data_IF_828558269342
#
_entry.id   IF_828558269342
#
_cell.length_a   1.000
_cell.length_b   1.000
_cell.length_c   1.000
_cell.angle_alpha   90.00
_cell.angle_beta   90.00
_cell.angle_gamma   90.00
#
_symmetry.space_group_name_H-M   'P 1'
#
loop_
_entity.id
_entity.type
_entity.pdbx_description
1 polymer ?
#
# COMPACT_ATOMS: atom_id res chain seq x y z
N UNK A 1 -32.51 14.33 -10.11
CA UNK A 1 -31.43 14.27 -10.22
C UNK A 1 -30.17 15.21 -9.79
N UNK A 2 -29.67 14.86 -8.80
CA UNK A 2 -28.78 16.42 -8.26
C UNK A 2 -27.44 15.79 -9.03
N UNK A 3 -27.21 17.62 -9.81
CA UNK A 3 -25.97 17.35 -10.76
C UNK A 3 -24.77 17.06 -9.20
N UNK A 4 -23.55 16.32 -9.67
CA UNK A 4 -22.42 16.21 -9.05
C UNK A 4 -21.90 17.80 -8.10
N UNK A 5 -21.98 18.69 -8.75
CA UNK A 5 -22.03 20.28 -7.50
C UNK A 5 -22.93 20.27 -6.83
N UNK A 6 -23.82 19.59 -6.24
CA UNK A 6 -24.43 19.48 -4.83
C UNK A 6 -24.43 18.75 -3.92
N UNK A 7 -23.19 17.61 -4.48
CA UNK A 7 -22.89 16.72 -3.06
C UNK A 7 -21.59 17.37 -2.62
N UNK A 8 -20.66 17.83 -3.54
CA UNK A 8 -19.46 18.69 -3.16
C UNK A 8 -19.29 20.14 -2.77
N UNK A 9 -20.51 20.26 -2.46
CA UNK A 9 -20.98 22.30 -2.34
C UNK A 9 -19.50 23.11 -1.79
N UNK A 10 -18.56 22.48 -1.21
CA UNK A 10 -17.22 23.20 -0.92
C UNK A 10 -16.28 23.21 -1.93
N UNK A 11 -15.47 24.13 -2.42
CA UNK A 11 -14.73 23.62 -3.69
C UNK A 11 -13.80 23.03 -2.78
N UNK A 12 -12.92 21.64 -3.30
CA UNK A 12 -12.43 21.10 -2.56
C UNK A 12 -11.29 22.16 -2.86
N UNK A 13 -10.37 22.35 -1.74
CA UNK A 13 -9.18 22.74 -1.99
C UNK A 13 -8.06 22.19 -2.60
N UNK A 14 -7.26 22.50 -3.55
CA UNK A 14 -6.90 22.40 -4.51
C UNK A 14 -5.53 21.42 -3.37
N UNK A 15 -5.73 20.24 -3.92
CA UNK A 15 -3.97 19.42 -3.86
C UNK A 15 -3.20 19.09 -4.84
N UNK A 16 -1.86 19.13 -4.37
CA UNK A 16 -0.53 19.10 -5.21
C UNK A 16 0.07 17.76 -4.91
N UNK A 17 0.79 17.23 -5.68
CA UNK A 17 1.67 16.17 -5.30
C UNK A 17 3.14 16.91 -5.10
N UNK A 18 3.86 16.48 -4.44
CA UNK A 18 5.69 16.96 -4.52
C UNK A 18 6.44 15.70 -3.96
N UNK A 19 7.76 15.93 -4.09
CA UNK A 19 8.70 15.10 -3.75
C UNK A 19 9.12 15.39 -2.16
N UNK A 20 9.26 14.48 -0.97
CA UNK A 20 9.96 15.07 0.10
C UNK A 20 11.06 14.54 -0.34
N UNK A 21 12.36 15.74 -0.20
CA UNK A 21 13.84 15.37 -0.15
C UNK A 21 14.53 14.69 1.31
N UNK A 22 13.83 14.11 1.50
CA UNK A 22 14.08 13.31 2.91
C UNK A 22 14.89 12.00 1.97
N UNK A 23 16.26 11.44 2.49
CA UNK A 23 16.85 9.88 2.68
C UNK A 23 16.41 8.78 3.11
N UNK A 24 14.78 9.19 3.65
CA UNK A 24 14.44 7.75 4.84
C UNK A 24 13.26 8.12 3.95
N UNK A 25 12.57 6.49 3.92
CA UNK A 25 11.41 6.15 3.71
C UNK A 25 10.15 6.61 4.17
N UNK A 26 9.24 7.75 3.60
CA UNK A 26 8.04 8.05 4.39
C UNK A 26 7.10 8.61 2.90
N UNK A 27 5.81 8.83 3.67
CA UNK A 27 4.90 10.12 2.78
C UNK A 27 4.52 10.99 3.67
N UNK A 28 3.95 11.67 3.51
CA UNK A 28 3.23 13.16 4.30
C UNK A 28 2.03 13.52 3.41
N UNK A 29 0.53 13.60 3.84
CA UNK A 29 -0.17 14.84 3.87
C UNK A 29 -0.38 15.45 4.33
N UNK A 30 -0.44 16.99 3.81
CA UNK A 30 0.21 18.13 4.64
C UNK A 30 -0.90 19.33 4.29
N UNK A 31 -1.39 20.09 5.35
CA UNK A 31 -2.46 21.19 4.91
C UNK A 31 -1.33 22.80 4.86
N UNK A 32 -1.63 23.10 3.72
CA UNK A 32 -0.95 24.54 3.67
C UNK A 32 -1.86 25.72 3.04
N UNK A 33 -1.09 27.05 2.69
CA UNK A 33 -2.13 28.10 3.24
C UNK A 33 -3.73 27.45 2.26
N UNK A 34 -3.06 27.55 0.80
CA UNK A 34 -4.06 27.45 -0.10
C UNK A 34 -4.49 26.29 -0.48
N UNK A 35 -4.86 25.23 0.37
CA UNK A 35 -4.99 23.49 0.24
C UNK A 35 -4.34 22.54 0.54
N UNK A 36 -3.67 21.37 -0.09
CA UNK A 36 -3.34 20.23 0.23
C UNK A 36 -1.94 19.76 -0.61
N UNK A 37 -0.82 19.48 0.69
CA UNK A 37 0.14 18.50 -0.42
C UNK A 37 0.38 17.07 0.14
N UNK A 38 0.28 16.62 -0.94
CA UNK A 38 0.47 14.70 -0.74
C UNK A 38 1.88 15.03 -1.11
N UNK A 39 2.72 14.61 -0.10
CA UNK A 39 4.38 14.16 -0.18
C UNK A 39 4.93 12.96 -0.35
N UNK A 40 5.42 12.60 -1.36
CA UNK A 40 6.31 10.96 -1.33
C UNK A 40 7.54 11.20 -1.38
N UNK A 41 8.18 10.16 -0.48
CA UNK A 41 10.11 10.46 -0.55
C UNK A 41 10.14 10.71 -1.78
N UNK A 42 11.16 11.15 -2.57
CA UNK A 42 12.07 10.69 -3.50
C UNK A 42 12.34 9.24 -4.03
N UNK A 43 13.39 8.52 -2.64
CA UNK A 43 13.93 7.50 -2.60
C UNK A 43 12.50 6.07 -2.97
N UNK A 44 12.02 6.50 -2.85
CA UNK A 44 10.91 5.30 -2.98
C UNK A 44 10.63 4.53 -3.69
N UNK A 45 10.21 4.98 -5.02
CA UNK A 45 10.86 4.59 -6.35
C UNK A 45 11.36 2.94 -6.25
N UNK A 46 12.79 3.91 -5.92
CA UNK A 46 14.31 3.28 -5.61
C UNK A 46 13.76 1.99 -4.92
N UNK A 47 13.53 2.08 -3.97
CA UNK A 47 13.67 1.00 -2.68
C UNK A 47 12.29 -0.02 -3.23
N UNK A 48 11.36 0.76 -3.53
CA UNK A 48 10.43 -0.68 -3.80
C UNK A 48 10.76 -1.27 -5.01
N UNK A 49 11.19 -0.56 -5.89
CA UNK A 49 12.18 -1.40 -6.78
C UNK A 49 13.30 -2.31 -7.05
N UNK A 50 14.35 -1.94 -5.88
CA UNK A 50 15.31 -3.01 -5.62
C UNK A 50 14.22 -4.60 -4.33
N UNK A 51 13.03 -3.84 -3.89
CA UNK A 51 12.49 -4.87 -3.30
C UNK A 51 11.96 -6.02 -3.99
N UNK A 52 11.00 -4.95 -5.07
CA UNK A 52 10.29 -6.33 -5.85
C UNK A 52 11.40 -7.21 -6.88
N UNK A 53 12.15 -6.36 -7.32
CA UNK A 53 13.73 -7.44 -8.06
C UNK A 53 13.83 -8.24 -7.28
N UNK A 54 14.18 -8.33 -6.13
CA UNK A 54 15.09 -8.91 -5.20
C UNK A 54 13.58 -10.13 -4.93
N UNK A 55 12.49 -9.69 -4.63
CA UNK A 55 11.56 -10.70 -4.10
C UNK A 55 11.13 -11.46 -5.19
N UNK A 56 11.09 -11.03 -6.89
CA UNK A 56 11.03 -11.79 -7.92
C UNK A 56 12.29 -12.59 -8.41
N UNK A 57 13.07 -12.33 -8.00
CA UNK A 57 14.32 -13.38 -8.34
C UNK A 57 14.27 -14.32 -7.23
N UNK A 58 13.16 -14.35 -6.24
CA UNK A 58 13.24 -15.35 -5.56
C UNK A 58 11.81 -16.44 -6.46
N UNK A 59 12.45 -17.88 -6.22
CA UNK A 59 11.73 -18.49 -7.44
C UNK A 59 9.86 -19.00 -7.14
N UNK A 60 10.17 -19.10 -5.39
CA UNK A 60 8.67 -18.93 -4.42
C UNK A 60 7.95 -17.68 -4.91
N UNK A 61 8.38 -16.52 -5.09
CA UNK A 61 7.08 -14.89 -5.09
C UNK A 61 7.04 -15.41 -6.24
N UNK A 62 5.31 -15.50 -6.28
CA UNK A 62 4.74 -15.67 -7.96
C UNK A 62 4.85 -16.31 -8.81
N UNK A 63 5.83 -17.77 -8.31
CA UNK A 63 5.94 -19.14 -9.26
C UNK A 63 5.44 -18.98 -10.59
N UNK A 64 4.38 -18.81 -10.65
CA UNK A 64 3.60 -18.87 -12.63
C UNK A 64 3.51 -17.81 -12.91
N UNK A 65 4.76 -16.67 -12.93
CA UNK A 65 5.34 -15.19 -13.77
C UNK A 65 6.17 -16.30 -14.17
N UNK A 66 6.43 -16.16 -15.37
CA UNK A 66 7.52 -16.17 -16.22
C UNK A 66 8.73 -17.61 -15.82
N UNK A 67 9.55 -17.76 -16.25
CA UNK A 67 10.44 -19.12 -15.84
C UNK A 67 10.89 -18.43 -14.43
N UNK A 68 10.47 -18.70 -13.65
CA UNK A 68 10.76 -18.85 -11.95
C UNK A 68 11.81 -19.77 -12.01
N UNK A 69 12.21 -20.90 -12.19
CA UNK A 69 13.19 -21.67 -12.53
C UNK A 69 14.45 -21.48 -12.91
N UNK A 70 14.64 -20.41 -13.96
CA UNK A 70 15.58 -20.08 -14.33
C UNK A 70 16.11 -19.06 -13.14
N UNK A 71 15.79 -18.61 -12.45
CA UNK A 71 16.40 -17.76 -11.21
C UNK A 71 17.14 -18.30 -10.59
N UNK A 72 18.23 -17.54 -9.88
CA UNK A 72 18.84 -17.99 -8.71
C UNK A 72 18.81 -16.96 -7.55
N UNK A 73 18.40 -17.63 -6.79
CA UNK A 73 18.90 -17.32 -5.24
C UNK A 73 20.31 -16.52 -5.14
N UNK A 74 20.27 -15.51 -4.87
CA UNK A 74 21.24 -14.49 -4.71
C UNK A 74 21.22 -14.90 -3.27
N UNK A 75 21.96 -15.56 -2.04
CA UNK A 75 22.11 -15.35 -1.38
C UNK A 75 22.49 -13.92 -0.31
N UNK A 76 21.64 -12.97 -0.88
CA UNK A 76 22.27 -11.36 -0.57
C UNK A 76 22.47 -11.38 1.08
N UNK A 77 24.35 -11.05 1.57
CA UNK A 77 24.37 -11.43 2.40
C UNK A 77 23.36 -10.23 3.71
N UNK A 78 22.92 -9.76 3.02
CA UNK A 78 21.70 -8.02 3.74
C UNK A 78 20.81 -8.93 4.19
N UNK A 79 20.67 -9.16 5.24
CA UNK A 79 19.06 -9.51 5.97
C UNK A 79 18.29 -7.98 5.76
N UNK A 80 18.48 -6.99 5.36
CA UNK A 80 17.47 -5.98 5.16
C UNK A 80 17.17 -5.13 3.70
N UNK A 81 15.89 -4.99 3.09
CA UNK A 81 16.05 -3.71 2.69
C UNK A 81 17.05 -2.83 2.81
N UNK A 82 17.44 -1.92 1.96
CA UNK A 82 17.75 -0.67 2.27
C UNK A 82 16.87 0.31 2.20
N UNK A 83 16.65 1.34 3.43
CA UNK A 83 15.28 2.28 3.35
C UNK A 83 15.56 3.26 3.33
N UNK A 84 17.02 3.80 2.69
CA UNK A 84 17.13 5.19 2.43
C UNK A 84 18.61 4.62 1.37
N UNK A 85 18.75 5.87 0.22
CA UNK A 85 19.58 6.29 -0.52
C UNK A 85 21.16 6.69 0.32
N UNK A 86 22.42 5.81 -0.53
CA UNK A 86 23.40 6.50 0.19
C UNK A 86 23.29 8.43 -0.19
N UNK A 87 23.85 8.82 0.58
CA UNK A 87 23.88 10.38 0.67
C UNK A 87 24.39 10.93 -1.25
N UNK A 88 23.40 11.86 -1.35
CA UNK A 88 24.05 12.47 -2.95
C UNK A 88 23.99 11.10 -4.21
N UNK A 89 23.24 10.27 -3.93
CA UNK A 89 22.84 9.43 -4.87
C UNK A 89 21.58 10.26 -5.39
N UNK A 90 21.61 9.92 -7.02
CA UNK A 90 20.39 10.30 -7.34
C UNK A 90 19.67 9.36 -7.84
N UNK A 91 17.97 9.31 -7.32
CA UNK A 91 16.99 8.63 -7.75
C UNK A 91 16.82 7.49 -8.69
N UNK A 92 17.29 8.23 -9.96
CA UNK A 92 17.34 7.48 -11.19
C UNK A 92 18.92 6.81 -11.38
N UNK A 93 19.56 7.18 -11.00
CA UNK A 93 21.29 6.92 -10.76
C UNK A 93 21.36 5.13 -9.97
N UNK A 94 20.69 5.61 -8.44
CA UNK A 94 20.42 4.18 -7.59
C UNK A 94 19.54 3.30 -8.41
N UNK A 95 18.00 3.73 -8.86
CA UNK A 95 17.47 2.64 -9.81
C UNK A 95 18.48 1.97 -10.52
N UNK A 96 18.93 2.47 -11.71
CA UNK A 96 20.05 1.66 -12.89
C UNK A 96 21.19 1.01 -11.77
N UNK A 97 21.67 1.45 -10.93
CA UNK A 97 22.44 0.45 -9.80
C UNK A 97 21.83 -0.75 -9.58
N UNK A 98 20.56 -0.19 -8.49
CA UNK A 98 20.04 -1.56 -8.60
C UNK A 98 19.31 -2.80 -9.70
N UNK A 99 18.77 -2.03 -10.60
CA UNK A 99 18.61 -2.80 -11.50
C UNK A 99 19.75 -3.42 -11.88
N UNK A 100 21.02 -2.93 -12.12
CA UNK A 100 22.10 -3.96 -12.66
C UNK A 100 22.73 -5.12 -11.75
N UNK A 101 22.36 -5.32 -10.48
CA UNK A 101 22.61 -5.90 -9.52
C UNK A 101 21.30 -6.73 -9.32
N UNK A 102 20.13 -6.57 -8.94
CA UNK A 102 19.15 -7.23 -8.93
C UNK A 102 17.75 -7.72 -9.31
N UNK A 103 18.06 -7.28 -10.82
CA UNK A 103 17.19 -7.78 -11.61
C UNK A 103 17.05 -9.15 -11.53
N UNK A 104 15.66 -9.55 -12.09
CA UNK A 104 15.53 -10.80 -12.70
C UNK A 104 16.00 -11.48 -14.03
N UNK A 105 16.36 -12.42 -13.74
CA UNK A 105 16.90 -13.01 -14.98
C UNK A 105 15.57 -13.24 -16.39
N UNK A 106 14.58 -13.63 -15.84
CA UNK A 106 13.25 -13.86 -16.86
C UNK A 106 12.82 -12.42 -16.97
N UNK A 107 12.69 -12.34 -18.18
CA UNK A 107 12.00 -11.03 -18.97
C UNK A 107 11.05 -10.70 -18.07
N UNK A 108 9.80 -11.54 -18.06
CA UNK A 108 8.15 -11.40 -17.76
C UNK A 108 8.48 -11.24 -16.50
N UNK A 109 9.09 -11.77 -15.20
CA UNK A 109 9.54 -11.63 -14.18
C UNK A 109 10.13 -10.15 -13.34
N UNK A 110 10.98 -9.74 -14.61
CA UNK A 110 11.72 -8.17 -14.76
C UNK A 110 10.82 -7.08 -14.45
N UNK A 111 10.00 -7.40 -16.01
CA UNK A 111 8.75 -6.77 -16.37
C UNK A 111 7.24 -6.41 -15.05
N UNK A 112 7.58 -7.68 -14.44
CA UNK A 112 6.62 -7.67 -13.22
C UNK A 112 6.99 -6.59 -12.12
N UNK A 113 8.26 -6.77 -11.80
CA UNK A 113 9.00 -5.97 -11.01
C UNK A 113 9.04 -4.93 -10.79
N UNK A 114 8.58 -4.26 -12.64
CA UNK A 114 8.64 -2.94 -12.48
C UNK A 114 7.44 -2.63 -12.07
N UNK A 115 6.38 -3.14 -12.69
CA UNK A 115 5.14 -3.01 -12.43
C UNK A 115 4.33 -3.11 -11.01
N UNK A 116 4.79 -3.50 -10.44
CA UNK A 116 4.50 -3.78 -9.18
C UNK A 116 5.12 -3.09 -8.26
N UNK A 117 6.29 -1.99 -8.67
CA UNK A 117 7.04 -1.27 -7.69
C UNK A 117 6.10 0.39 -8.39
N UNK A 118 5.58 0.57 -9.24
CA UNK A 118 4.84 1.45 -9.77
C UNK A 118 3.13 1.27 -9.55
N UNK A 119 2.99 0.47 -8.93
CA UNK A 119 1.41 -0.03 -8.38
C UNK A 119 1.88 0.58 -6.50
N UNK A 120 2.96 -0.06 -6.56
CA UNK A 120 3.90 0.38 -4.60
C UNK A 120 3.79 2.03 -4.61
N UNK A 121 4.14 2.54 -5.79
CA UNK A 121 4.19 3.79 -5.20
C UNK A 121 2.84 4.69 -5.68
N UNK A 122 2.15 4.12 -6.50
CA UNK A 122 0.89 4.72 -6.60
C UNK A 122 -0.20 4.63 -5.67
N UNK A 123 -0.24 2.99 -4.76
CA UNK A 123 -1.21 3.28 -3.24
C UNK A 123 -0.34 4.11 -2.47
N UNK A 124 0.96 4.19 -2.38
CA UNK A 124 1.47 5.66 -1.17
C UNK A 124 1.19 6.45 -1.44
N UNK A 125 1.01 7.06 -2.96
CA UNK A 125 0.52 8.54 -3.07
C UNK A 125 -1.19 8.50 -2.91
N UNK A 126 -1.92 7.53 -3.09
CA UNK A 126 -3.67 6.93 -2.71
C UNK A 126 -3.90 7.22 -1.37
N UNK A 127 -2.80 6.70 -0.62
CA UNK A 127 -2.54 6.54 0.82
C UNK A 127 -2.68 7.50 1.17
N UNK A 128 -1.75 8.58 1.00
CA UNK A 128 -1.61 9.72 1.45
C UNK A 128 -2.71 11.16 0.86
N UNK A 129 -3.41 10.91 0.11
CA UNK A 129 -4.80 11.33 -0.72
C UNK A 129 -5.86 10.96 0.17
N UNK A 130 -6.46 9.70 0.29
CA UNK A 130 -7.30 9.31 1.31
C UNK A 130 -7.56 10.01 2.72
N UNK A 131 -6.22 10.18 3.23
CA UNK A 131 -5.71 10.46 4.23
C UNK A 131 -6.67 12.49 4.08
N UNK A 132 -6.13 13.26 3.35
CA UNK A 132 -6.59 14.43 2.51
C UNK A 132 -8.37 14.37 2.68
N UNK A 133 -8.90 13.25 1.57
CA UNK A 133 -10.18 12.80 1.06
C UNK A 133 -11.15 12.71 2.30
N UNK A 134 -10.53 12.02 3.76
CA UNK A 134 -11.51 11.37 4.62
C UNK A 134 -11.06 12.75 5.84
N UNK A 135 -10.74 13.79 5.54
CA UNK A 135 -10.33 14.99 6.23
C UNK A 135 -9.38 14.51 7.75
N UNK A 136 -8.58 13.50 7.48
CA UNK A 136 -7.86 13.06 8.38
C UNK A 136 -6.78 14.31 8.90
N UNK A 137 -6.46 14.76 7.97
CA UNK A 137 -5.22 15.93 7.94
C UNK A 137 -6.17 17.03 8.56
N UNK A 138 -7.09 17.58 8.94
CA UNK A 138 -7.76 18.52 9.32
C UNK A 138 -8.02 18.29 10.79
N UNK A 139 -8.64 17.00 11.23
CA UNK A 139 -8.92 16.75 12.30
C UNK A 139 -7.57 16.19 13.14
N UNK A 140 -6.46 16.32 12.53
CA UNK A 140 -5.12 16.16 12.91
C UNK A 140 -4.61 17.69 14.02
N UNK A 141 -4.95 18.54 12.50
CA UNK A 141 -4.32 19.48 12.73
C UNK A 141 -4.98 20.64 14.27
N UNK A 142 -6.39 20.43 13.94
CA UNK A 142 -7.57 20.69 15.20
C UNK A 142 -7.03 19.99 16.58
N UNK A 143 -6.39 18.80 16.42
CA UNK A 143 -6.48 18.49 17.96
C UNK A 143 -5.01 18.90 18.10
N UNK A 144 -3.95 18.29 17.36
CA UNK A 144 -2.19 18.35 17.94
C UNK A 144 -1.96 20.07 17.34
N UNK A 145 -2.60 20.91 16.52
CA UNK A 145 -1.88 21.83 15.76
C UNK A 145 -1.09 22.07 14.69
N UNK A 146 -0.76 20.66 14.31
CA UNK A 146 0.13 20.59 13.69
C UNK A 146 -0.24 20.24 11.79
N UNK A 147 0.26 20.83 11.07
CA UNK A 147 -0.54 21.24 9.49
C UNK A 147 -0.48 19.20 8.91
N UNK A 148 0.80 18.82 9.49
CA UNK A 148 0.61 17.73 8.32
C UNK A 148 0.56 16.25 9.30
N UNK A 149 0.41 15.44 8.63
CA UNK A 149 0.07 13.95 9.08
C UNK A 149 1.36 13.51 8.56
N UNK A 150 2.30 12.69 9.18
CA UNK A 150 3.47 12.32 8.99
C UNK A 150 3.16 11.32 9.53
N UNK A 151 3.44 10.07 8.40
CA UNK A 151 3.38 8.17 9.36
C UNK A 151 4.77 7.89 10.46
N UNK A 152 5.83 8.78 10.15
CA UNK A 152 6.65 8.31 11.30
C UNK A 152 7.28 10.04 11.82
N UNK A 153 6.45 10.73 12.53
CA UNK A 153 6.77 11.47 13.53
C UNK A 153 6.10 11.47 14.49
N UNK A 154 6.72 11.28 15.63
CA UNK A 154 6.99 10.67 17.39
C UNK A 154 6.66 12.38 17.85
N UNK A 155 5.18 12.66 17.02
CA UNK A 155 4.67 13.45 18.46
C UNK A 155 3.76 13.08 19.44
N UNK A 156 4.38 12.17 20.54
CA UNK A 156 3.70 11.70 21.93
C UNK A 156 2.97 12.64 22.53
N UNK A 157 0.77 12.53 21.88
CA UNK A 157 0.48 13.59 22.22
C UNK A 157 0.24 13.27 23.95
N UNK A 158 0.12 14.41 25.04
CA UNK A 158 -0.12 14.08 26.32
C UNK A 158 -0.79 12.71 26.98
N UNK A 159 -1.85 12.48 25.87
CA UNK A 159 -2.83 11.98 26.20
C UNK A 159 -2.53 10.05 25.85
N UNK A 160 -1.79 9.75 25.78
CA UNK A 160 -0.86 8.68 24.44
C UNK A 160 -1.94 7.39 24.00
N UNK A 161 -2.83 6.81 24.83
CA UNK A 161 -3.48 6.11 24.50
C UNK A 161 -5.07 6.36 23.78
N UNK A 162 -5.26 6.93 23.82
CA UNK A 162 -6.87 7.15 23.06
C UNK A 162 -6.19 8.08 21.62
N UNK A 163 -5.25 8.75 21.52
CA UNK A 163 -4.65 9.01 19.97
C UNK A 163 -4.19 7.94 19.15
N UNK A 164 -3.50 7.25 19.80
CA UNK A 164 -2.94 6.07 19.53
C UNK A 164 -4.78 5.02 18.22
N UNK A 165 -5.19 4.94 19.26
CA UNK A 165 -6.41 4.06 18.25
C UNK A 165 -6.87 4.66 17.52
N UNK A 166 -7.52 6.25 17.71
CA UNK A 166 -7.73 6.63 16.56
C UNK A 166 -6.38 6.89 15.38
N UNK A 167 -5.51 7.32 15.30
CA UNK A 167 -4.56 6.86 14.38
C UNK A 167 -4.74 5.73 13.94
N UNK A 168 -4.46 4.74 14.59
CA UNK A 168 -4.64 3.05 13.71
C UNK A 168 -6.12 3.28 13.08
N UNK A 169 -7.04 3.97 13.57
CA UNK A 169 -8.55 3.99 12.47
C UNK A 169 -8.30 4.43 11.28
N UNK A 170 -7.47 5.67 11.04
CA UNK A 170 -7.33 6.86 10.31
C UNK A 170 -6.67 6.32 8.94
N UNK A 171 -5.49 5.30 9.67
CA UNK A 171 -4.48 4.86 8.70
C UNK A 171 -5.46 3.61 8.29
N UNK A 172 -6.15 2.79 8.74
CA UNK A 172 -7.12 1.84 8.04
C UNK A 172 -8.11 1.94 7.29
N UNK A 173 -8.75 3.25 7.26
CA UNK A 173 -9.64 3.96 6.10
C UNK A 173 -8.69 4.41 5.60
N UNK A 174 -7.58 5.18 5.21
CA UNK A 174 -7.04 5.35 4.40
C UNK A 174 -6.66 4.03 3.52
N UNK A 175 -5.94 2.87 4.22
CA UNK A 175 -5.92 1.77 3.55
C UNK A 175 -6.81 1.24 2.56
N UNK A 176 -8.01 1.02 2.85
CA UNK A 176 -9.32 0.93 2.33
C UNK A 176 -9.40 1.99 0.94
N UNK A 177 -9.19 2.98 1.33
CA UNK A 177 -9.55 4.04 0.20
C UNK A 177 -8.70 3.96 -0.89
N UNK A 178 -7.68 3.71 -0.53
CA UNK A 178 -6.30 4.26 -1.08
C UNK A 178 -6.05 2.67 -2.07
N UNK A 179 -6.32 1.61 -1.42
CA UNK A 179 -6.57 -0.03 -2.27
C UNK A 179 -7.89 0.10 -3.29
N UNK A 180 -8.95 0.65 -2.74
CA UNK A 180 -10.11 1.00 -3.82
C UNK A 180 -10.11 1.75 -4.99
N UNK A 181 -9.00 2.85 -4.65
CA UNK A 181 -8.77 3.60 -6.02
C UNK A 181 -7.52 3.20 -6.98
N UNK A 182 -6.60 2.38 -6.19
CA UNK A 182 -5.51 1.83 -7.40
C UNK A 182 -6.49 0.49 -7.99
N UNK A 183 -7.47 0.01 -7.19
CA UNK A 183 -8.27 -1.29 -7.88
C UNK A 183 -9.16 -0.37 -9.27
N UNK A 184 -9.65 0.68 -8.84
CA UNK A 184 -10.71 1.32 -9.69
C UNK A 184 -9.43 1.74 -10.97
N UNK A 185 -8.67 1.89 -10.35
CA UNK A 185 -7.28 2.53 -11.58
C UNK A 185 -6.58 1.41 -12.77
N UNK A 186 -6.58 0.45 -12.08
CA UNK A 186 -5.82 -0.78 -12.70
C UNK A 186 -6.98 -1.74 -13.70
N UNK A 187 -8.95 -1.69 -13.14
CA UNK A 187 -9.64 -1.81 -14.01
C UNK A 187 -9.72 -1.35 -15.12
N UNK A 188 -9.63 0.16 -15.16
CA UNK A 188 -9.59 1.02 -15.67
C UNK A 188 -8.40 1.66 -16.84
N UNK A 189 -7.57 0.87 -16.80
CA UNK A 189 -6.17 0.72 -17.73
C UNK A 189 -6.07 -0.48 -18.22
N UNK A 190 -7.41 -0.92 -18.55
CA UNK A 190 -7.06 -2.52 -19.09
C UNK A 190 -6.29 -2.22 -20.71
N UNK A 191 -5.05 -1.99 -20.94
CA UNK A 191 -4.69 -1.44 -22.57
C UNK A 191 -3.12 -1.41 -22.25
N UNK A 192 -2.37 -1.63 -20.79
CA UNK A 192 -1.16 -1.11 -21.00
C UNK A 192 -0.43 -2.09 -21.30
N UNK A 193 0.52 -1.72 -22.17
CA UNK A 193 1.75 -2.67 -22.24
C UNK A 193 2.35 -3.54 -21.19
N UNK A 194 2.79 -2.57 -20.35
CA UNK A 194 3.32 -3.86 -19.45
C UNK A 194 2.76 -4.58 -18.84
N UNK A 195 1.34 -4.26 -18.14
CA UNK A 195 0.54 -5.60 -17.81
C UNK A 195 0.49 -7.05 -19.07
N UNK A 196 0.44 -6.61 -20.39
CA UNK A 196 0.73 -7.68 -21.44
C UNK A 196 2.09 -8.33 -21.13
N UNK A 197 3.32 -7.73 -21.53
CA UNK A 197 3.97 -8.31 -21.66
C UNK A 197 4.56 -9.07 -19.88
N UNK A 198 3.70 -8.22 -19.14
CA UNK A 198 3.88 -9.12 -17.67
C UNK A 198 2.60 -10.65 -17.29
N UNK A 199 1.63 -10.48 -18.34
CA UNK A 199 1.02 -11.27 -17.73
C UNK A 199 0.63 -12.34 -19.47
N UNK A 200 0.85 -12.49 -20.62
CA UNK A 200 0.60 -12.67 -21.49
C UNK A 200 -0.85 -13.04 -22.47
N UNK A 201 -0.86 -11.89 -22.37
CA UNK A 201 -2.20 -11.38 -23.42
C UNK A 201 -3.52 -12.18 -23.49
N UNK A 202 -4.23 -13.00 -22.57
CA UNK A 202 -5.37 -13.28 -22.21
C UNK A 202 -6.03 -12.47 -21.39
N UNK A 203 -7.41 -11.79 -21.65
CA UNK A 203 -7.95 -10.65 -20.47
C UNK A 203 -8.61 -11.63 -19.52
N UNK A 204 -8.67 -12.37 -19.29
CA UNK A 204 -9.95 -12.76 -17.86
C UNK A 204 -8.27 -13.68 -17.06
N UNK A 205 -7.49 -14.03 -17.54
CA UNK A 205 -6.46 -14.39 -16.41
C UNK A 205 -5.15 -12.95 -16.32
N UNK A 206 -5.60 -12.43 -17.20
CA UNK A 206 -5.44 -10.75 -16.73
C UNK A 206 -5.59 -10.57 -15.63
N UNK A 207 -6.77 -10.31 -15.46
CA UNK A 207 -7.82 -8.77 -13.86
C UNK A 207 -7.05 -10.08 -12.67
N UNK A 208 -7.16 -11.47 -12.43
CA UNK A 208 -6.99 -11.77 -11.10
C UNK A 208 -5.52 -11.95 -11.15
N UNK A 209 -4.17 -11.67 -11.84
CA UNK A 209 -3.32 -11.80 -11.69
C UNK A 209 -2.62 -10.30 -11.57
N UNK A 210 -3.68 -9.59 -12.18
CA UNK A 210 -3.32 -7.96 -12.29
C UNK A 210 -3.72 -7.56 -10.50
N UNK A 211 -4.70 -8.60 -9.91
CA UNK A 211 -5.06 -8.16 -8.52
C UNK A 211 -4.70 -8.58 -7.74
N UNK A 212 -3.85 -9.72 -7.95
CA UNK A 212 -2.86 -10.33 -7.26
C UNK A 212 -1.44 -9.62 -7.08
N UNK A 213 -0.58 -8.51 -8.40
CA UNK A 213 0.25 -7.77 -8.42
C UNK A 213 -0.13 -6.80 -7.42
N UNK A 214 -1.22 -6.12 -7.74
CA UNK A 214 -1.51 -4.99 -6.39
C UNK A 214 -1.63 -5.52 -5.27
N UNK A 215 -2.38 -6.78 -4.61
CA UNK A 215 -2.20 -7.12 -3.55
C UNK A 215 -0.40 -7.01 -3.03
N UNK A 216 -0.06 -7.80 -3.65
CA UNK A 216 1.28 -8.64 -3.54
C UNK A 216 2.34 -7.16 -3.28
N UNK A 217 1.74 -6.01 -4.15
CA UNK A 217 2.62 -4.51 -3.79
C UNK A 217 1.94 -3.95 -2.72
N UNK A 218 1.22 -3.90 -2.33
CA UNK A 218 0.24 -3.45 -0.93
C UNK A 218 0.88 -4.55 0.24
N UNK A 219 0.92 -5.41 0.30
CA UNK A 219 1.72 -6.44 0.79
C UNK A 219 3.26 -6.00 1.27
N UNK A 220 3.80 -5.66 0.43
CA UNK A 220 5.48 -5.62 0.36
C UNK A 220 5.34 -3.54 1.35
N UNK A 221 4.12 -2.76 0.52
CA UNK A 221 5.03 -1.92 1.35
C UNK A 221 4.36 -1.62 2.67
N UNK A 222 3.38 -2.49 2.84
CA UNK A 222 3.11 -2.78 4.66
C UNK A 222 4.68 -3.26 5.57
N UNK A 223 5.06 -4.23 4.71
CA UNK A 223 6.15 -5.20 5.25
C UNK A 223 7.75 -3.83 5.34
N UNK A 224 8.13 -3.42 4.44
CA UNK A 224 8.79 -2.47 4.29
C UNK A 224 8.53 -0.99 5.78
N UNK A 225 7.45 -0.81 5.29
CA UNK A 225 6.67 0.02 6.93
C UNK A 225 7.25 -0.45 8.30
N UNK A 226 7.10 -1.70 8.45
CA UNK A 226 7.07 -2.38 9.64
C UNK A 226 8.69 -2.33 9.78
N UNK A 227 9.22 -2.64 8.61
CA UNK A 227 10.93 -3.06 8.60
C UNK A 227 11.47 -1.71 9.12
N UNK A 228 10.87 -0.32 8.72
CA UNK A 228 11.33 0.71 8.74
C UNK A 228 10.86 1.60 10.51
N UNK A 229 9.82 1.25 10.87
CA UNK A 229 9.38 1.42 12.29
C UNK A 229 9.29 1.02 13.49
N UNK A 230 9.92 1.23 14.94
CA UNK A 230 10.18 0.56 15.70
C UNK A 230 8.97 -0.08 16.43
N UNK A 231 9.06 -1.25 17.12
CA UNK A 231 7.47 -2.04 17.55
C UNK A 231 6.91 -0.47 18.51
N UNK A 232 7.27 0.04 19.04
CA UNK A 232 7.45 0.92 20.43
C UNK A 232 6.38 2.15 20.05
N UNK A 233 6.69 2.43 18.60
CA UNK A 233 6.22 3.84 17.81
C UNK A 233 5.47 3.28 16.21
N UNK A 234 4.71 2.23 16.42
CA UNK A 234 3.66 1.63 15.78
C UNK A 234 2.32 2.39 16.33
N UNK A 235 2.35 3.43 14.95
CA UNK A 235 0.78 4.32 15.10
C UNK A 235 0.10 3.34 14.08
N UNK A 236 0.48 2.12 13.35
CA UNK A 236 0.12 1.33 12.44
C UNK A 236 -0.56 -0.04 13.28
N UNK A 237 -1.94 -0.83 12.57
CA UNK A 237 -1.87 -1.64 12.87
C UNK A 237 -0.66 -2.61 12.05
N UNK A 238 -0.51 -3.91 12.54
CA UNK A 238 0.58 -4.81 12.15
C UNK A 238 0.35 -5.01 10.40
N UNK A 239 0.77 -5.44 9.87
CA UNK A 239 1.19 -5.31 7.94
C UNK A 239 0.27 -6.57 7.64
N UNK A 240 -0.12 -7.36 8.40
CA UNK A 240 -1.04 -8.79 7.79
C UNK A 240 -2.53 -7.98 8.50
N UNK A 241 -2.55 -7.40 9.44
CA UNK A 241 -3.70 -7.13 9.67
C UNK A 241 -4.42 -5.90 8.39
N UNK A 242 -3.72 -5.43 8.29
CA UNK A 242 -3.71 -3.89 6.99
C UNK A 242 -4.01 -5.04 6.18
N UNK A 243 -3.54 -5.90 5.12
CA UNK A 243 -3.13 -6.59 4.54
C UNK A 243 -4.95 -7.77 4.30
N UNK A 244 -5.35 -8.02 5.42
CA UNK A 244 -6.46 -8.43 5.38
C UNK A 244 -7.76 -7.97 5.19
N UNK A 245 -7.60 -6.74 5.62
CA UNK A 245 -8.65 -5.24 5.70
C UNK A 245 -8.71 -5.14 3.83
N UNK A 246 -7.52 -4.79 3.46
CA UNK A 246 -7.72 -4.45 2.26
C UNK A 246 -8.03 -5.40 1.02
N UNK A 247 -7.33 -6.96 1.68
CA UNK A 247 -7.78 -7.84 0.55
C UNK A 247 -9.11 -8.07 0.39
N UNK A 248 -9.63 -8.27 2.07
CA UNK A 248 -11.34 -8.79 2.02
C UNK A 248 -12.07 -7.68 1.00
N UNK A 249 -12.19 -6.09 1.32
CA UNK A 249 -12.21 -5.16 0.67
C UNK A 249 -12.29 -5.05 -0.28
N UNK A 250 -11.39 -5.13 -1.07
CA UNK A 250 -10.82 -5.22 -2.60
C UNK A 250 -11.53 -6.10 -3.34
N UNK A 251 -11.31 -7.65 -3.05
CA UNK A 251 -11.79 -8.41 -3.05
C UNK A 251 -13.86 -8.32 -3.29
N UNK A 252 -14.20 -8.13 -2.24
CA UNK A 252 -15.52 -8.07 -2.75
C UNK A 252 -15.76 -6.64 -4.00
N UNK A 253 -14.90 -5.73 -3.41
CA UNK A 253 -15.70 -4.51 -5.02
C UNK A 253 -14.58 -4.99 -6.12
N UNK A 254 -13.76 -6.44 -6.46
CA UNK A 254 -13.35 -6.87 -7.46
C UNK A 254 -14.57 -7.57 -8.12
N UNK A 255 -15.37 -8.40 -7.24
CA UNK A 255 -16.39 -9.07 -7.71
C UNK A 255 -17.67 -8.37 -8.28
N UNK A 256 -17.82 -7.31 -7.37
CA UNK A 256 -18.66 -6.34 -7.84
C UNK A 256 -18.64 -5.16 -8.96
N UNK A 257 -17.56 -4.91 -9.31
CA UNK A 257 -17.58 -4.21 -10.45
C UNK A 257 -17.27 -4.93 -11.63
N UNK A 258 -16.91 -6.19 -11.73
CA UNK A 258 -16.27 -7.15 -13.23
C UNK A 258 -17.14 -8.47 -13.06
N UNK A 259 -18.63 -7.98 -13.08
CA UNK A 259 -19.67 -9.25 -13.27
C UNK A 259 -19.46 -10.17 -14.08
N UNK A 260 -19.06 -9.49 -15.11
CA UNK A 260 -19.11 -10.13 -16.70
C UNK A 260 -18.22 -11.23 -17.08
N UNK A 261 -16.79 -11.15 -15.85
CA UNK A 261 -15.89 -11.95 -15.25
C UNK A 261 -16.23 -13.17 -14.86
N UNK A 262 -17.61 -13.82 -14.44
CA UNK A 262 -18.11 -14.40 -13.50
C UNK A 262 -16.88 -14.71 -12.45
N UNK A 263 -16.36 -14.14 -12.23
CA UNK A 263 -15.50 -14.40 -10.55
C UNK A 263 -16.29 -15.00 -9.64
N UNK A 264 -15.79 -16.68 -8.90
CA UNK A 264 -16.07 -16.55 -7.85
C UNK A 264 -15.50 -16.16 -6.46
N UNK A 265 -16.43 -15.69 -5.31
CA UNK A 265 -15.02 -15.49 -3.95
C UNK A 265 -14.35 -16.64 -4.03
N UNK A 266 -14.49 -17.67 -4.20
CA UNK A 266 -13.67 -19.05 -3.74
C UNK A 266 -12.38 -18.81 -4.77
N UNK A 267 -12.27 -18.23 -5.96
CA UNK A 267 -11.32 -17.97 -7.23
C UNK A 267 -10.44 -16.89 -6.80
N UNK A 268 -10.89 -15.74 -6.04
CA UNK A 268 -10.64 -14.09 -5.82
C UNK A 268 -9.95 -15.01 -4.20
N UNK A 269 -10.69 -15.75 -3.30
CA UNK A 269 -9.54 -16.16 -1.86
C UNK A 269 -8.62 -16.98 -2.36
N UNK A 270 -8.59 -17.69 -3.01
CA UNK A 270 -7.26 -18.84 -3.68
C UNK A 270 -6.43 -17.40 -4.04
N UNK A 271 -6.62 -16.85 -4.79
CA UNK A 271 -5.56 -15.60 -5.33
C UNK A 271 -5.16 -14.60 -4.07
N UNK A 272 -6.00 -14.26 -3.40
CA UNK A 272 -5.29 -13.57 -2.35
C UNK A 272 -4.60 -14.75 -0.76
N UNK A 273 -5.19 -15.66 -1.14
CA UNK A 273 -3.92 -16.90 0.00
C UNK A 273 -2.63 -16.39 -0.70
N UNK A 274 -2.51 -17.17 -2.05
CA UNK A 274 -1.60 -17.58 -2.75
C UNK A 274 -0.49 -16.50 -2.76
N UNK A 275 -0.97 -14.72 -3.14
CA UNK A 275 -0.01 -14.05 -3.00
C UNK A 275 0.70 -13.69 -1.42
N UNK A 276 -0.40 -13.91 -0.44
CA UNK A 276 0.02 -13.82 0.98
C UNK A 276 0.94 -14.76 1.09
N UNK A 277 0.93 -15.88 0.86
CA UNK A 277 1.84 -16.85 1.16
C UNK A 277 2.94 -17.05 0.58
N UNK A 278 2.98 -17.07 -0.50
CA UNK A 278 4.88 -16.54 -1.96
C UNK A 278 5.16 -15.27 -1.21
N UNK A 279 4.71 -14.36 -0.86
CA UNK A 279 5.11 -12.50 -0.38
C UNK A 279 6.10 -12.99 0.99
N UNK A 280 4.93 -14.11 2.05
CA UNK A 280 5.21 -14.16 3.14
C UNK A 280 6.91 -14.71 3.22
N UNK A 281 6.72 -15.85 2.26
CA UNK A 281 7.87 -17.16 1.76
C UNK A 281 9.00 -16.54 1.34
N UNK A 282 8.62 -15.87 0.53
CA UNK A 282 9.90 -15.03 -0.18
C UNK A 282 10.86 -14.02 0.44
N UNK A 283 9.58 -13.16 1.48
CA UNK A 283 10.36 -12.22 2.04
C UNK A 283 11.46 -12.75 3.63
N UNK A 284 10.61 -14.19 3.79
CA UNK A 284 11.54 -14.75 4.70
C UNK A 284 13.23 -15.57 4.25
N UNK A 285 12.89 -15.71 2.85
CA UNK A 285 13.71 -16.61 2.50
C UNK A 285 15.15 -15.54 1.93
N UNK A 286 14.46 -14.38 1.66
CA UNK A 286 15.53 -12.79 1.91
C UNK A 286 16.06 -12.68 3.12
N UNK A 287 15.78 -13.68 4.46
CA UNK A 287 16.05 -13.14 5.74
C UNK A 287 15.66 -12.04 5.90
N UNK A 288 14.84 -11.14 5.72
CA UNK A 288 14.54 -9.93 5.75
C UNK A 288 13.18 -9.40 7.33
N UNK A 289 12.91 -10.41 7.57
CA UNK A 289 12.31 -10.27 8.91
C UNK A 289 11.02 -9.72 9.20
N UNK A 290 9.98 -10.07 9.73
CA UNK A 290 8.97 -9.95 10.24
C UNK A 290 8.67 -11.19 11.16
N UNK A 291 9.07 -11.48 12.30
CA UNK A 291 8.45 -12.77 13.14
C UNK A 291 7.33 -12.54 13.36
N UNK A 292 6.12 -13.70 12.86
CA UNK A 292 5.88 -14.24 13.96
C UNK A 292 5.61 -15.74 13.05
N UNK A 293 6.05 -17.15 14.01
CA UNK A 293 5.21 -18.13 13.98
C UNK A 293 3.93 -18.24 13.30
N UNK A 294 4.08 -19.23 11.92
CA UNK A 294 3.09 -19.93 11.18
C UNK A 294 2.71 -18.55 10.59
N UNK A 295 2.91 -18.49 9.32
CA UNK A 295 2.00 -17.39 8.25
C UNK A 295 0.44 -17.52 8.41
N UNK A 296 0.12 -18.58 8.15
CA UNK A 296 -1.64 -19.21 8.20
C UNK A 296 -2.36 -18.72 9.86
N UNK A 297 -1.47 -19.31 11.02
CA UNK A 297 -1.98 -18.62 11.93
C UNK A 297 -2.26 -16.93 12.14
N UNK A 298 -1.45 -16.37 11.39
CA UNK A 298 -1.68 -14.47 11.92
C UNK A 298 -2.19 -13.91 11.23
N UNK A 299 -2.67 -14.72 9.84
CA UNK A 299 -4.03 -14.24 9.12
C UNK A 299 -5.14 -14.21 9.38
N UNK A 300 -5.14 -15.57 10.47
CA UNK A 300 -6.71 -15.98 10.69
C UNK A 300 -6.93 -15.27 12.15
N UNK A 301 -5.31 -14.47 12.79
CA UNK A 301 -5.64 -13.70 13.77
C UNK A 301 -6.29 -12.42 13.52
N UNK A 302 -5.59 -11.89 12.34
CA UNK A 302 -5.58 -10.79 11.59
C UNK A 302 -7.23 -10.73 11.54
N UNK A 303 -7.94 -11.45 10.61
CA UNK A 303 -9.39 -11.24 10.89
C UNK A 303 -10.07 -11.36 12.14
N UNK A 304 -9.82 -11.27 13.30
CA UNK A 304 -10.37 -11.13 14.49
C UNK A 304 -10.17 -9.56 14.82
N UNK A 305 -9.12 -9.28 14.41
CA UNK A 305 -8.46 -7.47 14.50
C UNK A 305 -9.33 -6.36 13.59
N UNK A 306 -9.45 -7.20 12.26
CA UNK A 306 -10.36 -6.79 11.26
C UNK A 306 -11.42 -6.37 11.67
N UNK A 307 -12.23 -7.44 12.34
CA UNK A 307 -13.53 -7.01 13.06
C UNK A 307 -13.16 -6.24 14.23
N UNK A 308 -12.38 -6.15 15.05
CA UNK A 308 -12.69 -4.89 15.99
C UNK A 308 -12.33 -3.73 15.68
N UNK A 309 -11.13 -3.70 14.56
CA UNK A 309 -10.80 -2.53 14.08
C UNK A 309 -12.46 -1.72 13.10
N UNK A 310 -13.03 -2.53 12.44
CA UNK A 310 -14.44 -2.25 11.92
C UNK A 310 -15.60 -2.05 13.27
N UNK A 311 -15.38 -2.49 13.99
CA UNK A 311 -16.09 -1.79 15.48
C UNK A 311 -15.83 -0.53 15.84
N UNK A 312 -14.80 -0.81 16.21
CA UNK A 312 -13.77 0.56 16.26
C UNK A 312 -13.57 2.00 15.54
N UNK A 313 -14.22 1.94 14.23
CA UNK A 313 -14.50 2.43 13.08
C UNK A 313 -16.23 2.82 13.24
N UNK A 314 -17.09 2.21 13.89
CA UNK A 314 -18.42 2.77 13.60
C UNK A 314 -18.58 3.26 14.80
N UNK A 315 -17.98 2.94 16.27
CA UNK A 315 -18.09 3.64 17.75
C UNK A 315 -17.29 4.97 17.56
N UNK A 316 -16.30 5.09 16.72
CA UNK A 316 -15.31 6.51 16.67
C UNK A 316 -15.35 7.78 15.78
N UNK A 317 -16.83 6.68 14.77
CA UNK A 317 -16.96 7.40 13.32
C UNK A 317 -17.84 8.99 13.76
N UNK A 318 -18.90 8.79 14.67
CA UNK A 318 -19.54 10.06 15.59
C UNK A 318 -18.58 10.97 15.97
N UNK A 319 -17.49 10.97 16.67
CA UNK A 319 -16.48 11.50 17.38
C UNK A 319 -15.94 12.33 16.13
N UNK A 320 -15.58 11.82 15.31
CA UNK A 320 -14.56 13.14 13.77
C UNK A 320 -15.63 13.73 12.78
N UNK A 321 -16.96 13.07 12.64
CA UNK A 321 -17.68 13.16 11.82
C UNK A 321 -18.26 14.60 12.37
N UNK A 322 -18.33 15.43 13.88
CA UNK A 322 -18.53 16.21 14.40
C UNK A 322 -17.24 17.34 13.83
N UNK A 323 -16.40 16.79 13.34
CA UNK A 323 -15.29 17.69 12.68
C UNK A 323 -15.74 17.69 11.16
N UNK A 324 -16.10 16.71 10.57
CA UNK A 324 -16.44 16.49 9.02
C UNK A 324 -17.75 17.49 8.92
N UNK A 325 -18.48 17.80 9.63
CA UNK A 325 -19.44 18.57 9.51
C UNK A 325 -19.54 19.90 8.30
N UNK A 326 -17.93 20.10 7.81
CA UNK A 326 -17.85 21.49 7.11
C UNK A 326 -17.30 20.36 5.91
N UNK A 327 -17.56 19.52 5.59
CA UNK A 327 -17.75 18.63 3.91
C UNK A 327 -18.56 17.04 4.14
N UNK A 328 -19.84 17.43 3.31
CA UNK A 328 -20.95 16.25 3.55
C UNK A 328 -20.65 15.23 2.42
N UNK A 329 -19.44 14.65 3.04
CA UNK A 329 -19.56 13.15 1.76
C UNK A 329 -21.07 12.27 2.62
N UNK A 330 -21.52 12.21 1.59
CA UNK A 330 -22.74 11.51 1.66
C UNK A 330 -22.22 9.64 1.24
N UNK A 331 -21.95 8.46 1.97
CA UNK A 331 -22.16 7.45 1.59
C UNK A 331 -22.98 6.96 1.01
#
# INVERSE_FOLDING_TARGET
MATVEHILGARLAPVRARLLRSAQLGAEARRVKDGYEVRLNGALPAIVHFAFNSLLRTPQFMYGIGDAESEQLHRESSKRIPLALPRGVKVEEAIVAITSVSRPRDTQRAATAVLMSELAVAYCAYHELAHVLLGHVDAHCQWTGCLGLLEMAESVMPDGRASARVRMVWEYEADLVAANMLLQDMVANDAEPVFRDAYGGDNDSGVLARFQAMLGAILVVFLLVAQATPIKQRTHPEPLIRFAAVANDSAAALVEQQPQLQLSFEQVGEAVNDVALSALSAWSILGLGTSPASPLKNLLNAQRVVERLEHDREELHPLYSCFAAFYPFKR
#
